data_IF_327594687287
#
_entry.id   IF_327594687287
#
_cell.length_a   1.000
_cell.length_b   1.000
_cell.length_c   1.000
_cell.angle_alpha   90.00
_cell.angle_beta   90.00
_cell.angle_gamma   90.00
#
_symmetry.space_group_name_H-M   'P 1'
#
loop_
_entity.id
_entity.type
_entity.pdbx_description
1 polymer ?
#
# COMPACT_ATOMS: atom_id res chain seq x y z
N UNK A 1 -15.69 -11.31 -0.70
CA UNK A 1 -14.11 -10.54 -0.87
C UNK A 1 -13.24 -11.00 -1.65
N UNK A 2 -12.01 -10.02 -1.78
CA UNK A 2 -10.88 -10.31 -2.34
C UNK A 2 -9.70 -10.95 -1.85
N UNK A 3 -9.46 -12.01 -2.23
CA UNK A 3 -8.23 -12.43 -1.42
C UNK A 3 -7.44 -11.36 -2.09
N UNK A 4 -6.07 -11.04 -1.39
CA UNK A 4 -5.19 -9.82 -0.97
C UNK A 4 -3.94 -10.44 -0.64
N UNK A 5 -2.75 -9.93 -1.07
CA UNK A 5 -1.36 -10.80 -1.61
C UNK A 5 -0.85 -9.29 -1.25
N UNK A 6 0.62 -9.36 -0.55
CA UNK A 6 1.28 -8.93 -0.11
C UNK A 6 2.88 -9.39 -0.97
N UNK A 7 3.33 -8.20 -1.72
CA UNK A 7 4.22 -8.13 -2.53
C UNK A 7 5.26 -7.33 -1.72
N UNK A 8 6.13 -8.05 -0.92
CA UNK A 8 7.51 -7.49 -0.21
C UNK A 8 8.86 -8.09 -1.01
N UNK A 9 9.73 -7.36 -1.31
CA UNK A 9 11.00 -7.34 -1.66
C UNK A 9 11.06 -8.41 -3.04
N UNK A 10 9.99 -8.47 -3.63
CA UNK A 10 9.63 -9.46 -5.14
C UNK A 10 9.36 -10.65 -4.49
N UNK A 11 8.82 -10.97 -3.10
CA UNK A 11 8.27 -12.28 -2.64
C UNK A 11 6.22 -11.91 -2.25
N UNK A 12 6.13 -12.60 -2.84
CA UNK A 12 4.15 -12.77 -3.03
C UNK A 12 4.15 -13.58 -1.84
N UNK A 13 3.26 -13.05 -0.72
CA UNK A 13 2.70 -13.86 0.30
C UNK A 13 1.84 -14.62 -0.15
N UNK A 14 1.08 -15.41 0.98
CA UNK A 14 -0.07 -16.21 1.02
C UNK A 14 -1.58 -15.56 0.31
N UNK A 15 -2.86 -15.63 0.50
CA UNK A 15 -3.74 -14.91 0.27
C UNK A 15 -4.38 -14.87 1.47
N UNK A 16 -4.78 -13.30 1.65
CA UNK A 16 -5.17 -13.02 2.87
C UNK A 16 -6.40 -12.54 2.64
N UNK A 17 -7.11 -12.86 3.99
CA UNK A 17 -8.39 -12.02 3.75
C UNK A 17 -8.01 -10.31 4.36
N UNK A 18 -8.86 -9.60 4.16
CA UNK A 18 -8.60 -8.39 5.29
C UNK A 18 -8.18 -8.05 7.02
N UNK A 19 -8.40 -8.93 7.38
CA UNK A 19 -7.73 -9.29 8.93
C UNK A 19 -6.89 -9.33 8.80
N UNK A 20 -6.62 -10.99 7.95
CA UNK A 20 -4.90 -11.53 7.95
C UNK A 20 -3.74 -10.34 7.51
N UNK A 21 -4.55 -9.92 6.42
CA UNK A 21 -3.97 -8.44 5.66
C UNK A 21 -3.32 -7.49 6.84
N UNK A 22 -3.99 -7.23 7.27
CA UNK A 22 -4.14 -5.85 8.42
C UNK A 22 -3.38 -6.44 9.85
N UNK A 23 -3.23 -7.58 9.67
CA UNK A 23 -2.40 -8.55 11.21
C UNK A 23 -1.17 -8.19 10.29
N UNK A 24 -0.29 -8.94 9.16
CA UNK A 24 0.57 -8.57 8.49
C UNK A 24 1.16 -7.15 8.35
N UNK A 25 0.28 -6.40 7.75
CA UNK A 25 0.56 -4.68 7.63
C UNK A 25 1.22 -4.41 9.18
N UNK A 26 0.65 -4.83 10.72
CA UNK A 26 0.84 -4.39 11.21
C UNK A 26 2.56 -5.01 12.11
N UNK A 27 2.83 -5.34 11.58
CA UNK A 27 4.44 -5.98 11.48
C UNK A 27 5.34 -4.65 11.37
N UNK A 28 4.85 -3.91 10.00
CA UNK A 28 5.25 -2.84 9.53
C UNK A 28 5.50 -1.87 10.35
N UNK A 29 4.54 -1.17 11.36
CA UNK A 29 4.03 -0.41 12.12
C UNK A 29 4.15 -0.17 13.52
N UNK A 30 4.08 1.32 13.71
CA UNK A 30 4.39 1.74 14.76
C UNK A 30 2.53 1.40 15.30
N UNK A 31 2.29 1.35 17.03
CA UNK A 31 1.18 1.26 17.20
C UNK A 31 0.27 2.28 17.03
N UNK A 32 0.69 3.38 16.97
CA UNK A 32 -0.15 4.72 16.76
C UNK A 32 -0.33 5.02 15.17
N UNK A 33 0.04 4.26 13.85
CA UNK A 33 -0.39 4.41 12.49
C UNK A 33 -1.40 2.90 12.28
N UNK A 34 -1.45 1.95 13.16
CA UNK A 34 -2.16 0.79 13.07
C UNK A 34 -3.71 1.43 12.78
N UNK A 35 -4.37 2.14 13.43
CA UNK A 35 -6.07 2.86 12.92
C UNK A 35 -5.68 3.45 11.66
N UNK A 36 -4.74 4.53 11.03
CA UNK A 36 -4.84 4.74 10.08
C UNK A 36 -4.60 3.59 8.49
N UNK A 37 -4.09 2.73 9.35
CA UNK A 37 -3.64 1.61 8.29
C UNK A 37 -5.13 0.73 8.38
N UNK A 38 -5.90 0.71 8.58
CA UNK A 38 -7.35 0.44 8.71
C UNK A 38 -7.94 0.91 7.64
N UNK A 39 -8.18 2.46 8.00
CA UNK A 39 -8.93 3.17 7.10
C UNK A 39 -8.09 2.96 5.73
N UNK A 40 -6.73 2.89 5.51
CA UNK A 40 -6.18 2.68 4.22
C UNK A 40 -7.05 1.36 3.67
N UNK A 41 -6.75 0.46 4.37
CA UNK A 41 -7.15 -0.74 4.04
C UNK A 41 -8.65 -0.76 3.78
N UNK A 42 -9.30 -0.57 3.85
CA UNK A 42 -11.12 -0.11 3.72
C UNK A 42 -10.81 0.64 2.27
N UNK A 43 -9.59 1.38 2.27
CA UNK A 43 -10.11 2.36 0.92
C UNK A 43 -9.55 1.11 -0.56
N UNK A 44 -8.63 -0.25 -0.07
CA UNK A 44 -8.20 -0.84 -0.87
C UNK A 44 -9.36 -1.96 -0.95
N UNK A 45 -10.37 -2.20 -0.39
CA UNK A 45 -11.18 -3.29 -0.08
C UNK A 45 -12.51 -2.85 -0.43
N UNK A 46 -12.62 -1.85 -0.60
CA UNK A 46 -13.55 -0.97 -1.07
C UNK A 46 -13.75 -0.59 -2.74
N UNK A 47 -12.51 -0.52 -2.91
CA UNK A 47 -12.52 -0.20 -4.59
C UNK A 47 -12.13 1.63 -4.21
N UNK A 48 -11.81 1.72 -3.38
CA UNK A 48 -11.86 3.42 -3.45
C UNK A 48 -10.58 4.23 -3.39
N UNK A 49 -9.32 3.64 -4.24
CA UNK A 49 -8.36 3.60 -4.21
C UNK A 49 -8.22 5.05 -5.19
N UNK A 50 -7.18 5.90 -5.47
CA UNK A 50 -7.02 6.24 -6.38
C UNK A 50 -5.85 6.44 -7.21
N UNK A 51 -5.70 6.78 -8.48
CA UNK A 51 -5.27 6.40 -9.41
C UNK A 51 -4.01 7.10 -9.11
N UNK A 52 -2.88 6.74 -9.45
CA UNK A 52 -1.42 7.33 -9.40
C UNK A 52 -1.02 7.89 -10.75
N UNK A 53 -1.39 8.03 -11.98
CA UNK A 53 -0.82 8.42 -12.94
C UNK A 53 -0.60 7.79 -14.00
N UNK A 54 0.54 7.67 -14.42
CA UNK A 54 1.96 6.96 -14.70
C UNK A 54 2.48 5.82 -14.09
N UNK A 55 2.50 5.62 -13.18
CA UNK A 55 2.80 4.69 -12.21
C UNK A 55 2.24 3.24 -12.33
N UNK A 56 2.97 2.23 -13.18
CA UNK A 56 2.69 1.03 -12.94
C UNK A 56 3.79 0.33 -12.55
N UNK A 57 3.28 -1.40 -12.35
CA UNK A 57 3.52 -2.19 -11.20
C UNK A 57 3.55 -3.53 -12.45
N UNK A 58 4.58 -4.11 -12.84
CA UNK A 58 4.73 -5.21 -13.50
C UNK A 58 3.16 -5.22 -15.07
N UNK A 59 3.16 -4.12 -15.45
CA UNK A 59 2.58 -4.03 -16.79
C UNK A 59 0.99 -3.03 -15.94
N UNK A 60 0.77 -3.14 -14.58
CA UNK A 60 -0.53 -3.33 -14.38
C UNK A 60 -0.47 -1.66 -13.77
N UNK A 61 -1.44 -0.68 -13.89
CA UNK A 61 -1.83 0.60 -13.28
C UNK A 61 -2.26 0.42 -11.80
N UNK A 62 -1.00 1.04 -11.12
CA UNK A 62 -1.05 1.48 -9.84
C UNK A 62 -2.09 2.28 -8.98
N UNK A 63 -2.72 2.18 -8.15
CA UNK A 63 -3.55 3.11 -6.78
C UNK A 63 -2.91 3.21 -5.92
N UNK A 64 -3.52 3.86 -5.05
CA UNK A 64 -3.33 4.36 -3.32
C UNK A 64 -4.25 4.68 -2.99
N UNK A 65 -3.63 4.75 -1.67
CA UNK A 65 -5.11 4.71 -0.40
C UNK A 65 -4.36 5.31 0.58
N UNK A 66 -4.65 6.60 1.17
CA UNK A 66 -4.24 7.02 1.88
C UNK A 66 -5.14 7.55 3.49
N UNK A 67 -4.34 7.16 4.59
CA UNK A 67 -5.22 7.20 5.62
C UNK A 67 -4.02 8.49 7.05
N UNK A 68 -4.75 9.24 7.42
CA UNK A 68 -3.94 9.99 8.56
C UNK A 68 -3.65 11.19 8.00
N UNK A 69 -2.83 12.23 8.74
CA UNK A 69 -1.93 13.15 8.13
C UNK A 69 -0.41 13.48 8.86
N UNK A 70 0.19 14.12 8.30
CA UNK A 70 1.82 14.27 8.00
C UNK A 70 2.59 13.82 9.49
N UNK A 71 1.90 13.47 10.31
CA UNK A 71 2.84 13.06 11.06
C UNK A 71 2.37 10.83 11.76
N UNK A 72 1.68 10.92 10.96
CA UNK A 72 0.78 9.67 11.63
C UNK A 72 0.17 8.65 10.32
N UNK A 73 0.35 9.42 9.11
CA UNK A 73 0.20 8.46 7.78
C UNK A 73 0.24 7.27 7.65
N UNK A 74 -0.53 6.42 6.75
CA UNK A 74 -0.09 5.18 6.30
C UNK A 74 -0.77 5.22 4.79
N UNK A 75 0.32 5.02 3.77
CA UNK A 75 -0.16 5.16 2.30
C UNK A 75 0.51 3.63 1.86
N UNK A 76 -0.87 2.72 1.34
CA UNK A 76 -0.73 1.85 0.53
C UNK A 76 -0.66 1.84 -1.06
N UNK A 77 0.15 1.26 -1.74
CA UNK A 77 -0.15 1.71 -3.18
C UNK A 77 -0.08 -0.06 -3.44
N UNK A 78 -1.39 -0.46 -4.59
CA UNK A 78 -1.49 -1.51 -4.56
C UNK A 78 -2.35 -1.66 -6.35
N UNK A 79 -2.16 -2.41 -6.88
CA UNK A 79 -3.31 -2.86 -7.55
C UNK A 79 -4.29 -3.91 -8.12
N UNK A 80 -5.11 -3.77 -8.92
CA UNK A 80 -6.29 -4.90 -8.38
C UNK A 80 -6.55 -5.75 -9.63
N UNK A 81 -6.73 -7.00 -9.79
CA UNK A 81 -7.32 -7.49 -10.79
C UNK A 81 -8.81 -8.25 -10.35
N UNK A 82 -9.12 -8.61 -11.23
CA UNK A 82 -10.48 -9.04 -11.43
C UNK A 82 -11.03 -9.75 -10.44
N UNK A 83 -10.05 -10.38 -9.62
CA UNK A 83 -10.45 -11.71 -8.38
C UNK A 83 -8.87 -11.06 -7.09
N UNK A 84 -8.16 -10.28 -7.29
CA UNK A 84 -7.50 -9.97 -6.28
C UNK A 84 -6.54 -8.74 -6.13
N UNK A 85 -6.30 -8.29 -4.53
CA UNK A 85 -5.91 -6.97 -4.63
C UNK A 85 -4.53 -7.38 -4.29
N UNK A 86 -3.57 -6.58 -5.00
CA UNK A 86 -1.72 -6.62 -4.59
C UNK A 86 -1.04 -5.40 -3.83
N UNK A 87 -0.88 -5.36 -2.57
CA UNK A 87 0.03 -4.86 -1.85
C UNK A 87 1.44 -4.47 -2.33
N UNK A 88 1.64 -3.29 -2.94
CA UNK A 88 3.35 -3.40 -3.85
C UNK A 88 4.29 -2.50 -2.71
N UNK A 89 3.51 -1.76 -2.11
CA UNK A 89 4.70 -0.97 -1.09
C UNK A 89 3.36 0.10 -0.48
N UNK A 90 4.16 0.48 0.76
CA UNK A 90 3.80 0.73 1.84
C UNK A 90 4.83 2.06 2.65
N UNK A 91 4.04 3.54 3.07
CA UNK A 91 4.96 4.07 3.71
C UNK A 91 4.20 5.45 3.78
N UNK A 92 4.75 6.72 4.24
CA UNK A 92 3.88 7.73 4.59
C UNK A 92 3.91 9.10 3.85
N UNK A 93 2.97 9.56 3.86
CA UNK A 93 2.01 10.72 3.26
C UNK A 93 3.29 12.38 4.20
N UNK A 94 4.08 12.89 3.21
CA UNK A 94 4.87 13.47 3.29
C UNK A 94 4.56 15.51 3.28
N UNK A 95 4.18 15.33 2.15
CA UNK A 95 3.24 16.32 1.63
C UNK A 95 2.09 15.83 0.68
N UNK A 96 1.31 17.01 0.43
CA UNK A 96 -0.17 16.64 -0.50
C UNK A 96 -0.28 16.03 -1.69
N UNK A 97 1.43 15.99 -2.25
CA UNK A 97 1.41 15.22 -3.58
C UNK A 97 2.58 14.31 -3.53
N UNK A 98 3.01 14.42 -2.23
CA UNK A 98 4.64 13.13 -2.08
C UNK A 98 4.44 11.98 -0.99
N UNK A 99 5.04 10.76 -1.15
CA UNK A 99 4.66 9.49 -0.31
C UNK A 99 6.04 8.91 -0.15
N UNK A 100 6.66 8.86 1.20
CA UNK A 100 8.32 8.26 1.47
C UNK A 100 7.72 6.96 1.58
N UNK A 101 8.19 5.55 1.06
CA UNK A 101 7.99 4.03 1.28
C UNK A 101 8.89 4.01 2.15
N UNK A 102 8.61 3.77 3.38
CA UNK A 102 9.13 3.59 4.75
C UNK A 102 8.61 2.43 5.21
N UNK A 103 7.71 1.94 4.93
CA UNK A 103 7.58 0.70 5.68
C UNK A 103 7.73 -0.92 4.86
N UNK A 104 7.35 -1.15 3.87
CA UNK A 104 7.69 -1.93 2.86
C UNK A 104 7.53 -1.58 1.46
N UNK A 105 8.44 -2.24 0.63
CA UNK A 105 8.24 -2.16 -0.69
C UNK A 105 9.23 -2.98 -1.39
N UNK A 106 9.71 -2.66 -2.94
CA UNK A 106 10.54 -3.85 -3.72
C UNK A 106 11.99 -3.31 -3.64
N UNK A 107 12.71 -4.58 -4.49
CA UNK A 107 14.18 -4.32 -4.24
C UNK A 107 14.92 -3.51 -5.11
N UNK A 108 13.89 -3.04 -6.21
CA UNK A 108 14.23 -1.79 -7.20
C UNK A 108 12.96 -1.69 -7.76
N UNK A 109 13.10 -0.79 -8.91
CA UNK A 109 11.99 0.41 -9.78
C UNK A 109 11.53 1.50 -9.14
N UNK A 110 10.26 2.23 -9.21
CA UNK A 110 9.41 2.89 -8.71
C UNK A 110 8.95 2.88 -7.34
N UNK A 111 8.55 1.57 -6.65
CA UNK A 111 8.15 1.09 -5.86
C UNK A 111 9.23 0.16 -4.49
N UNK A 112 10.61 0.83 -4.98
CA UNK A 112 11.41 0.37 -3.96
C UNK A 112 11.54 1.21 -2.85
N UNK A 113 12.04 0.40 -1.00
CA UNK A 113 11.96 1.00 -0.19
C UNK A 113 12.49 1.99 -0.23
N UNK A 114 12.22 2.69 0.08
CA UNK A 114 12.86 4.15 0.52
C UNK A 114 12.77 5.25 -0.45
N UNK A 115 12.45 5.11 -1.27
CA UNK A 115 12.20 5.88 -2.44
C UNK A 115 10.44 6.70 -2.27
N UNK A 116 10.74 8.20 -3.07
CA UNK A 116 9.55 9.15 -3.15
C UNK A 116 9.10 8.82 -4.47
N UNK A 117 7.48 8.87 -4.03
CA UNK A 117 6.53 8.52 -5.15
C UNK A 117 5.71 10.38 -5.16
N UNK A 118 5.69 10.78 -6.18
CA UNK A 118 5.35 12.60 -6.64
C UNK A 118 3.89 12.29 -7.31
N UNK A 119 2.71 12.23 -6.72
CA UNK A 119 1.30 12.40 -7.69
C UNK A 119 0.95 13.14 -7.60
#
# INVERSE_FOLDING_TARGET
>A
MSDIYIIDQGVQSGPFNQMQAEKELAEYLEKNRYANMKQAMNDVTFGRGKATGSYTYDGQPVLHASSGNSQKSVSIFFYHTETHDYLIAMGEHRTPTTYLLTDFGQKSGDFKIGKTISL
#
